data_IF_937952866734
#
_entry.id   IF_937952866734
#
_cell.length_a   1.000
_cell.length_b   1.000
_cell.length_c   1.000
_cell.angle_alpha   90.00
_cell.angle_beta   90.00
_cell.angle_gamma   90.00
#
_symmetry.space_group_name_H-M   'P 1'
#
loop_
_entity.id
_entity.type
_entity.pdbx_description
1 polymer ?
#
# COMPACT_ATOMS: atom_id res chain seq x y z
N UNK A 1 -9.93 -52.46 39.30
CA UNK A 1 -10.14 -50.30 39.08
C UNK A 1 -9.57 -49.97 38.40
N UNK A 2 -9.86 -49.41 37.19
CA UNK A 2 -8.51 -49.18 35.92
C UNK A 2 -9.86 -49.09 34.65
N UNK A 3 -9.66 -47.91 34.32
CA UNK A 3 -10.09 -47.58 32.73
C UNK A 3 -11.15 -46.69 33.14
N UNK A 4 -10.53 -45.43 32.66
CA UNK A 4 -11.28 -44.02 32.21
C UNK A 4 -11.55 -44.16 31.18
N UNK A 5 -12.70 -43.99 30.41
CA UNK A 5 -13.57 -43.74 29.13
C UNK A 5 -13.07 -42.39 28.31
N UNK A 6 -12.52 -42.67 26.82
CA UNK A 6 -12.99 -41.87 25.86
C UNK A 6 -12.82 -40.54 25.53
N UNK A 7 -11.81 -39.46 25.52
CA UNK A 7 -11.67 -38.41 24.86
C UNK A 7 -11.95 -38.33 23.78
N UNK A 8 -13.43 -37.97 23.66
CA UNK A 8 -14.04 -37.12 21.67
C UNK A 8 -12.94 -36.53 21.44
N UNK A 9 -12.17 -37.24 20.12
CA UNK A 9 -11.14 -36.21 19.08
C UNK A 9 -12.37 -35.87 18.42
N UNK A 10 -12.60 -34.13 18.81
CA UNK A 10 -13.33 -33.19 18.05
C UNK A 10 -12.06 -33.25 16.86
N UNK A 11 -12.05 -33.75 15.47
CA UNK A 11 -12.02 -33.11 14.01
C UNK A 11 -12.29 -31.67 13.87
N UNK A 12 -11.56 -30.99 14.42
CA UNK A 12 -11.15 -29.69 13.64
C UNK A 12 -11.15 -29.97 11.67
N UNK A 13 -12.32 -30.02 10.95
CA UNK A 13 -11.40 -29.88 9.60
C UNK A 13 -11.28 -28.14 8.88
N UNK A 14 -10.17 -28.40 9.12
CA UNK A 14 -9.81 -27.15 8.33
C UNK A 14 -9.69 -27.26 7.20
N UNK A 15 -10.31 -26.84 6.95
CA UNK A 15 -11.03 -26.64 4.93
C UNK A 15 -9.75 -25.75 4.62
N UNK A 16 -8.35 -26.21 4.02
CA UNK A 16 -7.20 -26.14 3.51
C UNK A 16 -7.67 -25.63 1.60
N UNK A 17 -7.79 -23.74 1.74
CA UNK A 17 -7.91 -23.34 0.86
C UNK A 17 -6.83 -23.41 -0.18
N UNK A 18 -6.97 -23.93 -1.78
CA UNK A 18 -6.37 -24.29 -2.51
C UNK A 18 -5.94 -22.72 -3.33
N UNK A 19 -4.64 -22.63 -3.33
CA UNK A 19 -4.56 -21.35 -3.96
C UNK A 19 -3.42 -21.70 -5.38
N UNK A 20 -3.38 -20.78 -6.16
CA UNK A 20 -3.05 -20.48 -7.50
C UNK A 20 -1.61 -19.19 -7.24
N UNK A 21 -0.50 -19.92 -7.49
CA UNK A 21 0.58 -18.87 -6.70
C UNK A 21 1.48 -18.77 -8.12
N UNK A 22 1.28 -17.34 -8.21
CA UNK A 22 1.79 -16.78 -9.64
C UNK A 22 3.17 -15.42 -9.01
N UNK A 23 4.13 -15.88 -9.53
CA UNK A 23 5.80 -15.10 -9.91
C UNK A 23 5.32 -13.83 -10.49
N UNK A 24 5.77 -12.76 -9.83
CA UNK A 24 5.99 -11.55 -10.51
C UNK A 24 7.34 -10.77 -10.30
N UNK A 25 7.35 -10.30 -11.58
CA UNK A 25 8.50 -9.77 -11.98
C UNK A 25 9.07 -7.83 -11.50
N UNK A 26 9.85 -7.45 -10.81
CA UNK A 26 9.85 -5.75 -11.08
C UNK A 26 10.23 -5.49 -12.18
N UNK A 27 9.29 -4.35 -12.93
CA UNK A 27 9.61 -3.23 -13.43
C UNK A 27 9.57 -2.04 -13.69
N UNK A 28 10.39 -1.43 -14.29
CA UNK A 28 11.21 -0.03 -13.71
C UNK A 28 10.45 0.52 -12.77
N UNK A 29 11.42 -0.31 -12.27
CA UNK A 29 11.11 -0.39 -10.48
C UNK A 29 10.31 0.37 -9.52
N UNK A 30 9.46 0.23 -10.03
CA UNK A 30 7.54 0.85 -9.63
C UNK A 30 6.73 -0.37 -9.84
N UNK A 31 6.68 -1.23 -10.86
CA UNK A 31 5.66 -2.32 -11.07
C UNK A 31 6.55 -3.91 -10.65
N UNK A 32 5.37 -4.53 -10.21
CA UNK A 32 5.51 -5.98 -10.23
C UNK A 32 4.44 -6.47 -11.08
N UNK A 33 5.23 -7.24 -12.08
CA UNK A 33 4.32 -7.74 -13.33
C UNK A 33 3.69 -9.41 -12.92
N UNK A 34 2.83 -9.99 -13.10
CA UNK A 34 2.28 -11.31 -13.00
C UNK A 34 2.10 -11.71 -14.22
N UNK A 35 2.56 -12.50 -15.46
CA UNK A 35 2.56 -12.70 -16.55
C UNK A 35 1.72 -14.15 -16.76
N UNK A 36 0.56 -14.27 -17.93
CA UNK A 36 0.50 -15.65 -18.55
C UNK A 36 -0.59 -16.02 -17.30
N UNK A 37 -1.43 -14.76 -16.14
CA UNK A 37 -2.02 -15.39 -15.12
C UNK A 37 -2.87 -16.18 -15.66
N UNK A 38 -3.68 -16.40 -16.95
CA UNK A 38 -4.56 -16.82 -17.54
C UNK A 38 -4.06 -16.32 -19.15
N UNK A 39 -4.62 -18.19 -20.30
CA UNK A 39 -3.79 -18.45 -20.82
C UNK A 39 -5.25 -18.38 -21.80
N UNK A 40 -5.54 -18.00 -22.78
CA UNK A 40 -6.22 -18.43 -24.07
C UNK A 40 -5.89 -19.99 -24.59
N UNK A 41 -7.39 -20.86 -24.22
CA UNK A 41 -7.41 -22.06 -24.25
C UNK A 41 -7.02 -22.30 -25.85
N UNK A 42 -7.52 -21.67 -27.06
CA UNK A 42 -7.16 -21.69 -28.57
C UNK A 42 -6.21 -21.36 -28.89
N UNK A 43 -5.72 -21.61 -29.72
CA UNK A 43 -3.78 -21.44 -30.47
C UNK A 43 -4.82 -20.09 -31.60
N UNK A 44 -6.19 -20.03 -32.05
CA UNK A 44 -6.18 -19.34 -33.12
C UNK A 44 -5.38 -19.51 -34.66
N UNK A 45 -4.92 -20.37 -34.77
CA UNK A 45 -3.44 -21.18 -35.65
C UNK A 45 -4.76 -21.96 -36.75
N UNK A 46 -4.53 -21.29 -37.93
CA UNK A 46 -5.81 -21.68 -39.17
C UNK A 46 -4.68 -22.88 -39.69
N UNK A 47 -5.04 -23.37 -40.63
CA UNK A 47 -4.26 -24.58 -41.67
C UNK A 47 -3.26 -23.89 -42.80
N UNK A 48 -3.53 -22.36 -42.65
CA UNK A 48 -2.87 -21.05 -43.84
C UNK A 48 -1.77 -20.82 -43.94
N UNK A 49 -1.46 -21.05 -42.50
CA UNK A 49 -0.09 -20.45 -41.94
C UNK A 49 0.00 -19.23 -41.85
N UNK A 50 -0.95 -18.61 -41.11
CA UNK A 50 -0.74 -17.13 -40.87
C UNK A 50 -1.05 -17.23 -39.72
N UNK A 51 0.06 -16.26 -39.05
CA UNK A 51 0.09 -15.66 -37.37
C UNK A 51 -1.32 -14.88 -37.38
N UNK A 52 -1.93 -15.57 -35.96
CA UNK A 52 -3.53 -14.72 -35.69
C UNK A 52 -3.31 -13.44 -35.21
N UNK A 53 -3.90 -12.51 -35.62
CA UNK A 53 -4.03 -11.14 -34.96
C UNK A 53 -4.46 -11.04 -33.49
N UNK A 54 -3.22 -10.78 -32.93
CA UNK A 54 -4.10 -10.37 -31.35
C UNK A 54 -4.14 -8.88 -30.97
N UNK A 55 -5.75 -9.08 -30.69
CA UNK A 55 -5.89 -7.62 -29.79
C UNK A 55 -4.74 -7.52 -28.35
N UNK A 56 -3.57 -6.74 -28.41
CA UNK A 56 -3.45 -5.89 -27.25
C UNK A 56 -4.01 -5.01 -26.44
N UNK A 57 -4.26 -4.73 -25.21
CA UNK A 57 -4.77 -4.13 -24.64
C UNK A 57 -4.42 -3.79 -23.66
N UNK A 58 -5.19 -2.64 -22.37
CA UNK A 58 -4.89 -2.39 -20.99
C UNK A 58 -6.27 -2.16 -20.57
N UNK A 59 -6.24 -2.43 -19.01
CA UNK A 59 -7.39 -1.96 -18.20
C UNK A 59 -7.08 -1.92 -17.21
N UNK A 60 -8.08 -1.60 -15.77
CA UNK A 60 -8.20 -1.34 -14.85
C UNK A 60 -9.17 -2.22 -14.02
N UNK A 61 -9.15 -2.48 -13.16
CA UNK A 61 -10.56 -3.23 -11.99
C UNK A 61 -11.70 -2.67 -12.46
N UNK A 62 -12.15 -1.78 -12.35
CA UNK A 62 -13.29 -0.78 -13.02
C UNK A 62 -13.69 -1.58 -14.35
N UNK A 63 -12.79 -1.61 -15.16
CA UNK A 63 -13.16 -2.21 -16.53
C UNK A 63 -13.68 -3.44 -16.83
N UNK A 64 -14.12 -3.96 -15.97
CA UNK A 64 -14.15 -5.71 -15.61
C UNK A 64 -15.36 -5.86 -16.45
N UNK A 65 -16.39 -5.06 -16.64
CA UNK A 65 -17.90 -5.50 -18.05
C UNK A 65 -17.18 -5.07 -19.04
N UNK A 66 -16.53 -4.14 -19.13
CA UNK A 66 -15.72 -3.82 -20.62
C UNK A 66 -15.17 -5.56 -21.30
N UNK A 67 -14.91 -5.56 -19.89
CA UNK A 67 -13.44 -7.33 -20.49
C UNK A 67 -14.58 -8.11 -20.74
N UNK A 68 -15.60 -8.17 -19.92
CA UNK A 68 -16.63 -9.35 -20.25
C UNK A 68 -17.00 -9.49 -21.39
N UNK A 69 -17.20 -8.40 -22.43
CA UNK A 69 -17.89 -7.86 -23.79
C UNK A 69 -16.75 -7.88 -24.89
N UNK A 70 -15.33 -7.82 -24.58
CA UNK A 70 -14.74 -7.76 -25.31
C UNK A 70 -14.44 -9.32 -26.51
N UNK A 71 -14.94 -10.80 -25.92
CA UNK A 71 -14.63 -11.59 -26.46
C UNK A 71 -16.10 -12.18 -28.03
N UNK A 72 -16.65 -10.94 -27.37
CA UNK A 72 -17.72 -10.73 -28.74
C UNK A 72 -17.57 -9.75 -29.91
N UNK A 73 -15.98 -9.21 -29.43
CA UNK A 73 -15.62 -7.73 -30.56
C UNK A 73 -15.01 -7.92 -30.99
N UNK A 74 -13.75 -9.34 -31.04
CA UNK A 74 -12.78 -9.27 -31.75
C UNK A 74 -13.00 -10.87 -31.81
N UNK A 75 -12.67 -11.31 -33.57
CA UNK A 75 -12.65 -12.64 -33.46
C UNK A 75 -10.71 -12.99 -33.97
N UNK A 76 -10.65 -13.43 -32.46
CA UNK A 76 -9.15 -13.68 -32.19
C UNK A 76 -8.94 -13.66 -30.91
N UNK A 77 -7.51 -13.82 -30.82
CA UNK A 77 -7.07 -13.67 -29.60
C UNK A 77 -7.03 -12.73 -29.07
N UNK A 78 -7.24 -12.47 -27.58
CA UNK A 78 -6.91 -11.21 -26.99
C UNK A 78 -6.09 -10.90 -25.84
N UNK A 79 -4.88 -10.09 -25.75
CA UNK A 79 -4.00 -10.09 -24.53
C UNK A 79 -4.43 -9.05 -23.91
N UNK A 80 -4.50 -8.93 -22.46
CA UNK A 80 -4.80 -7.74 -21.74
C UNK A 80 -3.93 -7.77 -20.60
N UNK A 81 -3.47 -6.62 -20.11
CA UNK A 81 -2.92 -6.80 -19.26
C UNK A 81 -3.71 -5.61 -17.95
N UNK A 82 -3.91 -6.14 -17.17
CA UNK A 82 -4.80 -5.72 -16.03
C UNK A 82 -3.78 -4.91 -14.94
N UNK A 83 -3.99 -3.42 -14.81
CA UNK A 83 -3.70 -2.50 -13.42
C UNK A 83 -4.74 -2.81 -12.07
N UNK A 84 -4.22 -3.34 -11.24
CA UNK A 84 -4.88 -3.50 -9.57
C UNK A 84 -4.26 -2.74 -8.88
N UNK A 85 -4.75 -2.55 -7.99
CA UNK A 85 -4.38 -2.22 -6.58
C UNK A 85 -4.66 -3.14 -5.39
N UNK A 86 -4.22 -3.63 -4.05
CA UNK A 86 -4.15 -4.60 -3.58
C UNK A 86 -5.50 -4.70 -2.74
N UNK A 87 -6.29 -3.93 -2.66
CA UNK A 87 -7.63 -4.06 -2.47
C UNK A 87 -8.53 -4.42 -3.63
N UNK A 88 -8.42 -4.25 -4.96
CA UNK A 88 -8.94 -4.70 -5.97
C UNK A 88 -8.24 -6.21 -6.48
N UNK A 89 -7.36 -7.02 -6.14
CA UNK A 89 -6.83 -7.99 -5.76
C UNK A 89 -8.07 -9.37 -6.02
N UNK A 90 -9.21 -9.04 -5.18
CA UNK A 90 -10.41 -9.99 -5.54
C UNK A 90 -10.78 -10.25 -7.18
N UNK A 91 -10.50 -9.01 -7.95
CA UNK A 91 -10.55 -9.21 -9.32
C UNK A 91 -9.97 -10.09 -10.03
N UNK A 92 -8.74 -10.91 -9.42
CA UNK A 92 -7.80 -12.12 -10.32
C UNK A 92 -8.86 -13.18 -9.81
N UNK A 93 -9.50 -13.29 -8.82
CA UNK A 93 -10.12 -14.63 -8.37
C UNK A 93 -12.05 -14.49 -9.56
N UNK A 94 -12.24 -13.01 -9.97
CA UNK A 94 -13.53 -13.07 -10.44
C UNK A 94 -13.20 -13.37 -11.79
N UNK A 95 -11.78 -13.13 -12.81
CA UNK A 95 -11.44 -13.14 -14.20
C UNK A 95 -10.91 -15.13 -14.23
N UNK A 96 -10.80 -15.52 -13.23
CA UNK A 96 -10.66 -16.93 -13.08
C UNK A 96 -11.49 -17.38 -13.09
N UNK A 97 -12.67 -16.91 -12.44
CA UNK A 97 -14.19 -17.43 -12.83
C UNK A 97 -14.71 -17.10 -14.13
N UNK A 98 -14.32 -16.21 -14.69
CA UNK A 98 -14.97 -15.59 -15.74
C UNK A 98 -13.57 -16.63 -17.08
N UNK A 99 -13.14 -17.09 -16.96
CA UNK A 99 -12.09 -17.50 -17.91
C UNK A 99 -12.84 -19.00 -17.77
N UNK A 100 -13.31 -19.64 -16.43
CA UNK A 100 -13.52 -21.15 -16.05
C UNK A 100 -15.04 -21.32 -16.74
N UNK A 101 -16.03 -20.32 -16.89
CA UNK A 101 -17.41 -20.27 -16.51
C UNK A 101 -18.09 -19.58 -18.21
N UNK A 102 -17.26 -18.89 -18.49
CA UNK A 102 -17.77 -17.86 -20.16
C UNK A 102 -17.05 -18.73 -20.94
N UNK A 103 -17.59 -19.44 -21.66
CA UNK A 103 -16.58 -20.66 -22.94
C UNK A 103 -15.65 -18.89 -24.01
N UNK A 104 -16.29 -18.74 -24.74
CA UNK A 104 -15.80 -17.43 -25.34
C UNK A 104 -14.37 -16.60 -24.65
N UNK A 105 -14.77 -16.02 -23.27
CA UNK A 105 -13.85 -15.71 -22.81
C UNK A 105 -12.33 -16.30 -22.78
N UNK A 106 -12.75 -17.83 -21.84
CA UNK A 106 -11.87 -18.99 -21.84
C UNK A 106 -10.96 -19.13 -23.13
N UNK A 107 -11.42 -19.30 -24.12
CA UNK A 107 -10.80 -19.30 -25.47
C UNK A 107 -10.40 -18.36 -26.18
N UNK A 108 -10.55 -16.83 -25.74
CA UNK A 108 -9.86 -15.99 -26.45
C UNK A 108 -9.01 -14.96 -25.75
N UNK A 109 -8.87 -15.03 -24.57
CA UNK A 109 -8.58 -14.58 -23.49
C UNK A 109 -7.41 -14.83 -22.48
N UNK A 110 -6.36 -14.22 -22.84
CA UNK A 110 -4.83 -14.19 -21.72
C UNK A 110 -5.02 -13.30 -21.20
N UNK A 111 -5.21 -13.29 -19.71
CA UNK A 111 -4.82 -12.19 -18.88
C UNK A 111 -3.13 -12.21 -18.00
N UNK A 112 -2.73 -10.95 -18.30
CA UNK A 112 -1.82 -10.86 -17.19
C UNK A 112 -1.99 -9.49 -16.32
N UNK A 113 -1.11 -9.29 -15.35
CA UNK A 113 -1.31 -8.36 -14.32
C UNK A 113 -0.59 -7.86 -14.03
N UNK A 114 -0.61 -5.95 -13.23
CA UNK A 114 0.47 -5.40 -12.83
C UNK A 114 -0.16 -4.69 -11.36
N UNK A 115 0.67 -4.86 -10.06
CA UNK A 115 0.34 -3.59 -9.19
C UNK A 115 1.72 -2.51 -8.90
N UNK A 116 1.11 -1.88 -8.34
CA UNK A 116 2.22 -0.63 -8.69
C UNK A 116 2.96 -1.14 -6.76
N UNK A 117 4.38 -1.27 -6.50
CA UNK A 117 4.85 -1.41 -5.48
C UNK A 117 4.87 -0.27 -4.29
N UNK A 118 4.37 -0.60 -3.16
CA UNK A 118 4.69 0.18 -2.18
C UNK A 118 5.87 0.89 -2.18
N UNK A 119 6.34 1.90 -1.62
CA UNK A 119 7.63 2.75 -1.70
C UNK A 119 9.00 2.10 -0.77
N UNK A 120 8.75 0.98 0.23
CA UNK A 120 9.24 0.42 0.90
C UNK A 120 9.99 -1.23 0.08
N UNK A 121 8.72 -1.25 -0.74
CA UNK A 121 8.68 -2.50 -1.51
C UNK A 121 10.22 -2.77 -2.14
N UNK A 122 11.55 -3.17 -2.33
CA UNK A 122 12.49 -3.36 -3.26
C UNK A 122 12.37 -4.71 -3.92
N UNK A 123 11.29 -5.63 -3.19
CA UNK A 123 11.45 -6.70 -4.11
C UNK A 123 9.35 -7.46 -4.63
N UNK A 124 9.63 -7.88 -5.70
CA UNK A 124 8.09 -8.23 -5.67
C UNK A 124 7.71 -9.29 -5.29
N UNK A 125 6.59 -9.52 -4.67
CA UNK A 125 5.66 -10.57 -3.57
C UNK A 125 5.51 -11.65 -4.71
N UNK A 126 5.60 -13.12 -4.69
CA UNK A 126 4.54 -14.32 -4.97
C UNK A 126 3.17 -13.68 -4.66
N UNK A 127 2.04 -13.78 -5.71
CA UNK A 127 1.09 -13.53 -5.77
C UNK A 127 0.34 -15.07 -5.24
N UNK A 128 -0.43 -15.00 -4.27
CA UNK A 128 -1.35 -16.05 -3.69
C UNK A 128 -3.00 -15.82 -4.39
N UNK A 129 -3.54 -16.51 -5.28
CA UNK A 129 -4.93 -16.02 -5.47
C UNK A 129 -5.86 -17.43 -4.97
N UNK A 130 -6.98 -17.11 -4.16
CA UNK A 130 -7.45 -18.27 -3.97
C UNK A 130 -8.16 -18.87 -4.82
N UNK A 131 -8.01 -20.16 -5.16
CA UNK A 131 -8.88 -21.19 -6.03
C UNK A 131 -10.38 -20.67 -5.67
N UNK A 132 -11.31 -20.15 -6.86
CA UNK A 132 -12.92 -20.22 -6.41
C UNK A 132 -13.62 -21.46 -6.48
N UNK A 133 -14.44 -21.10 -4.85
CA UNK A 133 -15.31 -22.15 -4.80
C UNK A 133 -16.49 -22.92 -5.14
N UNK A 134 -17.03 -21.34 -6.23
CA UNK A 134 -18.27 -21.17 -6.49
C UNK A 134 -18.54 -22.00 -7.88
N UNK A 135 -20.02 -22.55 -7.78
CA UNK A 135 -20.04 -23.05 -9.40
C UNK A 135 -20.02 -22.12 -10.71
N UNK A 136 -20.38 -22.94 -11.87
CA UNK A 136 -20.38 -22.03 -12.72
C UNK A 136 -21.84 -21.36 -12.94
N UNK A 137 -22.88 -22.49 -12.49
CA UNK A 137 -24.09 -22.03 -12.31
C UNK A 137 -24.58 -20.67 -11.53
N UNK A 138 -23.95 -20.77 -10.28
CA UNK A 138 -23.98 -19.71 -9.33
C UNK A 138 -22.84 -18.59 -9.53
N UNK A 139 -21.47 -18.43 -10.24
CA UNK A 139 -20.82 -17.36 -10.46
C UNK A 139 -21.98 -16.51 -12.21
N UNK A 140 -22.59 -17.11 -13.10
CA UNK A 140 -23.36 -16.65 -14.05
C UNK A 140 -24.36 -15.96 -13.78
N UNK A 141 -25.07 -16.37 -12.58
CA UNK A 141 -26.46 -15.98 -12.05
C UNK A 141 -26.25 -14.57 -10.93
N UNK A 142 -24.89 -14.45 -10.67
CA UNK A 142 -24.59 -13.54 -9.79
C UNK A 142 -23.32 -12.22 -10.18
N UNK A 143 -23.20 -12.55 -11.64
CA UNK A 143 -21.85 -11.92 -12.11
C UNK A 143 -22.10 -10.66 -11.96
N UNK A 144 -23.17 -9.77 -12.05
CA UNK A 144 -23.31 -8.58 -11.84
C UNK A 144 -22.98 -8.05 -10.54
N UNK A 145 -23.60 -8.71 -9.48
CA UNK A 145 -23.24 -8.21 -7.89
C UNK A 145 -21.79 -8.49 -7.81
N UNK A 146 -21.27 -9.74 -8.54
CA UNK A 146 -19.90 -10.10 -7.84
C UNK A 146 -18.67 -9.55 -8.31
N UNK A 147 -19.35 -8.92 -9.75
CA UNK A 147 -18.41 -7.82 -10.20
C UNK A 147 -18.58 -6.46 -9.48
N UNK A 148 -19.83 -5.95 -9.10
CA UNK A 148 -20.18 -4.64 -8.45
C UNK A 148 -19.49 -4.74 -6.84
N UNK A 149 -19.07 -5.59 -6.53
CA UNK A 149 -18.46 -5.50 -4.74
C UNK A 149 -16.88 -5.75 -5.42
N UNK A 150 -15.77 -5.35 -6.56
CA UNK A 150 -14.78 -5.28 -6.85
C UNK A 150 -14.34 -3.82 -7.74
N UNK A 151 -15.78 -3.59 -8.21
CA UNK A 151 -15.30 -1.99 -8.67
C UNK A 151 -15.77 -1.27 -7.69
N UNK A 152 -14.96 -0.68 -6.63
CA UNK A 152 -14.55 0.06 -5.64
C UNK A 152 -13.83 1.31 -6.63
N UNK A 153 -14.08 2.33 -6.42
CA UNK A 153 -13.47 3.24 -6.95
C UNK A 153 -11.88 3.03 -6.70
N UNK A 154 -11.05 3.41 -7.50
CA UNK A 154 -9.47 3.42 -7.43
C UNK A 154 -9.09 4.53 -6.12
N UNK A 155 -9.33 3.91 -5.15
CA UNK A 155 -8.28 5.00 -4.05
C UNK A 155 -7.19 4.29 -3.61
N UNK A 156 -6.38 5.20 -4.50
CA UNK A 156 -4.83 5.00 -4.54
C UNK A 156 -4.78 5.53 -2.95
N UNK A 157 -4.76 5.27 -1.55
CA UNK A 157 -4.45 5.65 -0.09
C UNK A 157 -2.79 5.39 -0.66
N UNK A 158 -1.64 5.90 0.23
CA UNK A 158 -0.51 6.02 0.35
C UNK A 158 0.10 6.95 1.79
N UNK A 159 1.23 6.86 1.67
CA UNK A 159 1.81 7.63 3.07
C UNK A 159 1.58 8.61 2.65
N UNK A 160 1.17 9.57 3.70
CA UNK A 160 1.55 11.03 3.30
C UNK A 160 2.71 11.78 3.13
N UNK A 161 2.68 12.52 1.99
CA UNK A 161 3.44 12.64 1.04
C UNK A 161 4.74 12.53 0.25
N UNK A 162 3.79 10.83 -0.03
CA UNK A 162 4.80 10.31 -0.45
C UNK A 162 5.88 11.08 -1.34
N UNK A 163 5.38 11.36 -2.51
CA UNK A 163 5.87 12.02 -3.64
C UNK A 163 6.90 13.54 -4.07
N UNK A 164 6.53 14.35 -2.63
CA UNK A 164 7.37 15.25 -2.20
C UNK A 164 7.94 15.38 -1.15
N UNK A 165 7.76 14.39 -0.29
CA UNK A 165 8.47 14.59 1.39
C UNK A 165 8.45 13.46 1.93
N UNK A 166 9.07 12.35 1.12
CA UNK A 166 8.42 11.26 1.95
C UNK A 166 9.60 10.94 2.90
N UNK A 167 10.87 10.96 3.16
CA UNK A 167 11.59 10.89 4.41
C UNK A 167 11.31 11.56 5.94
N UNK A 168 10.12 12.53 5.72
CA UNK A 168 9.36 13.10 6.65
C UNK A 168 8.32 12.19 7.52
N UNK A 169 7.55 11.62 6.77
CA UNK A 169 6.90 11.01 7.16
C UNK A 169 6.79 9.41 6.65
N UNK A 170 7.50 9.00 6.17
CA UNK A 170 7.96 7.65 6.27
C UNK A 170 7.40 6.63 7.52
N UNK A 171 6.84 5.11 7.17
CA UNK A 171 6.50 4.38 7.96
C UNK A 171 7.70 3.39 8.15
N UNK A 172 8.49 3.17 9.52
CA UNK A 172 9.18 1.75 9.21
C UNK A 172 8.29 0.76 9.18
N UNK A 173 8.06 -0.01 8.21
CA UNK A 173 7.91 -1.32 8.45
C UNK A 173 6.45 -1.39 8.15
N UNK A 174 5.94 -0.58 7.46
CA UNK A 174 4.85 -0.64 7.28
C UNK A 174 3.80 -1.98 6.71
N UNK A 175 4.44 -2.72 6.31
CA UNK A 175 3.78 -4.56 5.71
C UNK A 175 3.84 -4.99 7.20
N UNK A 176 4.39 -4.82 8.07
CA UNK A 176 4.08 -5.31 9.38
C UNK A 176 3.42 -4.82 10.01
N UNK A 177 3.11 -3.16 10.11
CA UNK A 177 1.66 -2.49 10.61
C UNK A 177 0.60 -2.85 10.15
N UNK A 178 0.51 -3.35 8.69
CA UNK A 178 -0.65 -3.89 8.30
C UNK A 178 -1.28 -5.20 8.28
N UNK A 179 -0.66 -5.81 8.33
CA UNK A 179 -0.82 -7.52 9.01
C UNK A 179 -1.20 -7.62 10.06
N UNK A 180 -0.36 -6.94 11.25
CA UNK A 180 -0.55 -6.55 12.40
C UNK A 180 -1.82 -5.74 13.13
N UNK A 181 -2.18 -5.06 12.01
CA UNK A 181 -3.83 -4.03 12.69
C UNK A 181 -4.92 -5.21 11.85
N UNK A 182 -4.66 -6.04 10.59
CA UNK A 182 -5.60 -7.25 10.07
C UNK A 182 -5.51 -7.99 10.80
N UNK A 183 -4.49 -8.76 11.18
CA UNK A 183 -5.42 -9.96 12.38
C UNK A 183 -5.77 -10.23 13.46
N UNK A 184 -5.88 -8.97 14.56
CA UNK A 184 -6.11 -8.90 15.40
C UNK A 184 -6.89 -7.44 15.81
N UNK A 185 -7.92 -7.31 16.34
CA UNK A 185 -8.54 -6.01 17.29
C UNK A 185 -7.73 -5.41 18.11
N UNK A 186 -7.00 -6.25 19.05
CA UNK A 186 -5.79 -5.85 19.54
C UNK A 186 -4.97 -4.56 19.62
N UNK A 187 -4.74 -3.32 20.24
CA UNK A 187 -4.34 -2.44 20.02
C UNK A 187 -2.10 -3.11 20.35
N UNK A 188 -1.51 -2.89 19.78
CA UNK A 188 -0.37 -3.14 20.29
C UNK A 188 0.85 -2.15 19.74
N UNK A 189 1.74 -1.65 20.73
CA UNK A 189 2.87 -0.97 19.99
C UNK A 189 4.69 -1.61 20.21
N UNK A 190 5.12 -1.05 19.45
CA UNK A 190 6.47 -1.86 19.27
C UNK A 190 7.44 0.13 19.11
N UNK A 191 8.98 -0.57 19.60
CA UNK A 191 9.67 0.82 19.80
C UNK A 191 10.20 0.75 17.98
N UNK A 192 9.84 2.09 17.62
CA UNK A 192 11.01 2.41 16.48
C UNK A 192 12.04 3.11 16.70
N UNK A 193 13.02 3.20 15.90
CA UNK A 193 14.35 4.11 15.80
C UNK A 193 14.05 5.99 15.77
N UNK A 194 14.70 6.66 16.07
CA UNK A 194 14.50 7.76 15.47
C UNK A 194 15.00 8.16 14.10
N UNK A 195 14.46 8.47 13.40
CA UNK A 195 14.72 8.55 12.16
C UNK A 195 15.83 9.45 11.34
N UNK A 196 15.29 10.39 11.24
CA UNK A 196 15.74 12.05 11.03
C UNK A 196 15.55 13.10 11.52
N UNK A 197 16.43 14.26 11.14
CA UNK A 197 16.21 15.58 11.79
C UNK A 197 14.83 16.25 10.78
N UNK A 198 14.32 15.89 9.74
CA UNK A 198 13.62 15.86 8.67
C UNK A 198 12.07 15.06 8.74
N UNK A 199 12.29 14.25 10.45
CA UNK A 199 11.11 13.34 10.64
C UNK A 199 10.23 14.04 11.32
N UNK A 200 8.60 13.50 10.58
CA UNK A 200 7.47 14.69 11.40
C UNK A 200 6.08 13.73 11.48
N UNK A 201 6.30 12.56 12.59
CA UNK A 201 5.25 12.03 12.78
C UNK A 201 4.20 12.95 13.78
N UNK A 202 2.89 12.65 14.17
CA UNK A 202 2.09 12.88 14.79
C UNK A 202 2.49 12.12 16.20
N UNK A 203 3.02 12.38 17.31
CA UNK A 203 3.40 12.25 18.55
C UNK A 203 2.17 12.06 19.19
N UNK A 204 1.47 11.42 19.72
CA UNK A 204 0.71 11.10 21.03
C UNK A 204 1.45 11.31 22.63
N UNK A 205 1.59 12.79 23.14
CA UNK A 205 2.20 13.10 24.22
C UNK A 205 1.05 13.62 25.85
N UNK A 206 2.01 12.89 26.96
CA UNK A 206 1.13 13.61 28.02
C UNK A 206 1.61 14.62 28.59
N UNK A 207 1.02 15.42 28.88
CA UNK A 207 0.77 16.52 29.83
C UNK A 207 1.60 17.54 29.96
N UNK A 208 2.77 16.33 30.69
CA UNK A 208 4.23 16.94 31.56
C UNK A 208 5.36 16.45 30.62
N UNK A 209 5.01 16.05 29.15
CA UNK A 209 6.09 15.62 27.92
C UNK A 209 6.92 17.28 27.73
N UNK A 210 7.72 17.32 27.06
CA UNK A 210 8.46 18.43 26.49
C UNK A 210 7.82 19.18 25.33
N UNK A 211 6.86 20.54 25.59
CA UNK A 211 6.43 21.36 24.69
C UNK A 211 7.34 21.44 23.48
N UNK A 212 7.14 21.73 22.72
CA UNK A 212 7.75 22.68 21.51
C UNK A 212 8.49 23.60 21.66
N UNK A 213 9.47 24.52 20.59
CA UNK A 213 9.92 25.69 21.32
C UNK A 213 9.33 26.79 20.70
N UNK A 214 8.18 27.76 21.53
CA UNK A 214 7.68 28.64 20.71
C UNK A 214 8.13 29.76 20.17
N UNK A 215 9.12 30.08 19.70
CA UNK A 215 9.73 30.83 19.09
C UNK A 215 10.21 30.09 17.70
N UNK A 216 10.25 29.13 17.73
CA UNK A 216 10.16 28.16 15.86
C UNK A 216 9.27 29.25 14.76
N UNK A 217 9.24 29.51 13.97
CA UNK A 217 8.43 29.91 13.15
C UNK A 217 7.16 28.73 12.46
N UNK A 218 6.08 29.58 12.14
CA UNK A 218 5.06 28.09 11.73
C UNK A 218 5.34 27.75 10.64
N UNK A 219 6.37 28.02 9.27
CA UNK A 219 6.12 27.49 7.94
C UNK A 219 7.70 26.63 8.34
N UNK A 220 8.38 26.51 9.30
CA UNK A 220 10.01 26.48 9.24
C UNK A 220 10.11 25.43 10.39
N UNK A 221 10.09 23.72 9.98
CA UNK A 221 10.45 22.81 10.71
C UNK A 221 9.59 22.82 12.50
N UNK A 222 8.14 23.04 12.20
CA UNK A 222 7.40 22.99 13.64
C UNK A 222 7.18 21.71 14.29
N UNK A 223 7.17 20.84 13.26
CA UNK A 223 7.12 19.11 13.92
C UNK A 223 8.26 18.79 14.49
N UNK A 224 9.39 18.94 13.85
CA UNK A 224 10.85 18.32 13.71
C UNK A 224 11.52 18.89 14.94
N UNK A 225 11.24 20.35 15.36
CA UNK A 225 11.55 20.93 16.47
C UNK A 225 11.39 19.97 17.35
N UNK A 226 10.09 19.66 17.67
CA UNK A 226 9.67 18.93 18.71
C UNK A 226 9.66 17.39 18.97
N UNK A 227 10.20 16.87 17.57
CA UNK A 227 10.54 15.43 17.83
C UNK A 227 11.84 15.56 18.05
N UNK A 228 12.57 16.11 17.58
CA UNK A 228 14.36 16.59 17.73
C UNK A 228 14.24 16.48 19.25
N UNK A 229 13.68 17.46 19.84
CA UNK A 229 13.51 17.85 21.25
C UNK A 229 13.44 16.19 21.74
N UNK A 230 12.72 15.21 21.95
CA UNK A 230 11.95 13.95 22.20
C UNK A 230 13.08 13.32 22.10
N UNK A 231 13.62 13.15 20.76
CA UNK A 231 14.98 12.45 20.96
C UNK A 231 15.81 12.57 21.79
N UNK A 232 16.37 14.15 21.89
CA UNK A 232 17.00 14.62 22.71
C UNK A 232 17.03 14.89 23.79
N UNK A 233 15.78 14.28 24.80
CA UNK A 233 15.60 14.37 26.11
C UNK A 233 15.36 12.83 26.32
N UNK A 234 16.16 11.90 25.55
CA UNK A 234 16.29 10.07 25.39
C UNK A 234 14.46 9.63 25.55
N UNK A 235 13.68 10.41 24.63
CA UNK A 235 12.35 9.37 24.57
C UNK A 235 12.90 8.37 23.54
N UNK A 236 12.08 6.98 23.65
CA UNK A 236 11.86 6.04 22.88
C UNK A 236 10.58 6.71 22.23
N UNK A 237 10.52 6.20 20.99
CA UNK A 237 9.23 6.10 20.06
C UNK A 237 8.57 5.22 19.81
N UNK A 238 7.21 4.74 19.80
CA UNK A 238 6.32 3.66 20.06
C UNK A 238 5.34 3.95 19.15
N UNK A 239 5.23 2.80 17.55
CA UNK A 239 4.32 3.10 16.95
C UNK A 239 3.44 2.30 17.13
N UNK A 240 2.12 2.69 17.39
CA UNK A 240 0.94 2.22 17.58
C UNK A 240 -0.45 1.54 16.74
N UNK A 241 -0.40 -0.29 16.94
CA UNK A 241 -1.20 -0.29 15.44
C UNK A 241 -2.83 0.00 15.64
N UNK A 242 -3.11 -0.24 14.63
CA UNK A 242 -4.99 0.40 14.16
C UNK A 242 -5.03 1.86 14.16
N UNK A 243 -3.76 2.79 15.05
CA UNK A 243 -4.16 4.29 14.89
C UNK A 243 -3.34 5.04 13.81
N UNK A 244 -4.39 5.45 12.57
CA UNK A 244 -3.84 6.26 11.93
C UNK A 244 -4.33 7.53 11.27
N UNK A 245 -3.52 8.69 10.71
CA UNK A 245 -4.67 9.63 10.54
C UNK A 245 -4.90 9.68 8.72
N UNK A 246 -6.19 9.91 8.38
CA UNK A 246 -6.41 10.19 6.76
C UNK A 246 -6.27 11.46 6.39
N UNK A 247 -5.44 11.72 5.27
CA UNK A 247 -5.36 13.19 5.47
C UNK A 247 -5.71 13.03 3.37
N UNK A 248 -7.08 13.72 2.92
CA UNK A 248 -7.59 14.14 1.85
C UNK A 248 -6.53 15.27 0.87
N UNK A 249 -5.56 14.28 -0.31
CA UNK A 249 -5.23 15.27 -0.96
C UNK A 249 -4.03 15.80 -0.64
N UNK A 250 -3.01 16.71 -1.19
CA UNK A 250 -2.04 17.49 -0.86
C UNK A 250 -2.17 19.17 -1.21
N UNK A 251 -2.15 20.24 -0.24
CA UNK A 251 -1.70 21.46 -0.89
C UNK A 251 -0.79 22.05 -2.03
N UNK A 252 -1.75 22.09 -3.15
CA UNK A 252 -0.84 21.86 -4.34
C UNK A 252 -0.47 23.37 -4.61
N UNK A 253 -1.15 24.45 -3.98
CA UNK A 253 -1.18 26.00 -4.49
C UNK A 253 -0.98 26.62 -2.95
N UNK A 254 0.07 27.69 -2.66
CA UNK A 254 0.16 28.60 -1.86
C UNK A 254 -0.40 29.43 -1.91
N UNK A 255 -1.71 30.21 -1.30
CA UNK A 255 -1.49 31.77 -1.27
C UNK A 255 -0.92 32.73 -1.14
N UNK A 256 -0.79 33.89 -1.81
CA UNK A 256 -0.05 35.03 -1.88
C UNK A 256 0.22 35.49 -0.35
N UNK A 257 -0.53 35.20 0.74
CA UNK A 257 -0.18 35.45 1.85
C UNK A 257 0.54 34.59 2.75
N UNK A 258 0.11 32.76 2.32
CA UNK A 258 0.93 32.42 2.73
C UNK A 258 2.45 32.17 2.18
N UNK A 259 2.83 32.46 0.61
CA UNK A 259 4.30 32.57 0.42
C UNK A 259 4.96 33.66 1.10
N UNK A 260 4.37 35.53 1.23
CA UNK A 260 4.70 35.81 1.71
C UNK A 260 5.42 35.77 3.13
N UNK A 261 4.55 35.10 4.07
CA UNK A 261 4.97 34.63 5.24
C UNK A 261 5.57 33.61 5.07
N UNK A 262 5.80 32.69 4.42
CA UNK A 262 6.99 31.66 4.55
C UNK A 262 8.37 32.41 4.25
N UNK A 263 8.65 33.54 3.09
CA UNK A 263 9.72 34.17 2.66
C UNK A 263 10.39 35.05 3.56
N UNK A 264 9.43 35.70 4.29
CA UNK A 264 9.60 36.64 5.34
C UNK A 264 10.54 35.86 6.46
N UNK A 265 9.89 34.68 6.87
CA UNK A 265 10.42 33.36 7.86
C UNK A 265 11.75 33.01 7.12
N UNK A 266 11.75 32.52 6.22
CA UNK A 266 12.84 31.91 5.84
C UNK A 266 14.34 32.84 5.99
N UNK A 267 14.05 34.03 5.51
CA UNK A 267 14.92 35.03 5.55
C UNK A 267 15.45 35.59 6.44
N UNK A 268 14.36 36.16 8.22
CA UNK A 268 14.76 36.67 9.08
C UNK A 268 14.96 35.61 10.26
N UNK A 269 13.86 34.90 10.73
CA UNK A 269 13.60 33.64 11.38
C UNK A 269 14.67 32.54 11.42
N UNK A 270 14.49 31.73 10.19
CA UNK A 270 14.97 30.84 10.00
C UNK A 270 16.17 30.50 10.49
N UNK A 271 17.54 30.79 10.20
CA UNK A 271 18.76 30.96 10.49
C UNK A 271 19.32 30.87 12.35
N UNK A 272 18.42 32.19 13.10
CA UNK A 272 18.50 32.62 13.91
C UNK A 272 17.82 31.46 15.08
N UNK A 273 16.33 31.21 14.72
CA UNK A 273 15.92 29.80 15.33
C UNK A 273 16.60 28.48 15.59
N UNK A 274 17.04 28.55 14.10
CA UNK A 274 18.09 27.17 14.15
C UNK A 274 19.29 26.98 15.23
N UNK A 275 19.83 28.30 15.41
CA UNK A 275 21.17 28.56 15.37
C UNK A 275 20.73 28.50 17.14
N UNK A 276 20.00 29.20 17.66
CA UNK A 276 19.76 29.45 19.45
C UNK A 276 19.20 28.04 19.50
N UNK A 277 18.12 27.05 18.47
CA UNK A 277 17.74 25.83 19.13
C UNK A 277 18.82 24.43 19.26
N UNK A 278 19.64 24.66 18.24
CA UNK A 278 20.74 23.89 18.61
C UNK A 278 21.67 24.30 19.51
N UNK A 279 22.34 24.83 20.14
CA UNK A 279 22.79 25.40 20.99
C UNK A 279 21.80 25.25 22.45
N UNK A 280 20.69 25.39 22.21
CA UNK A 280 20.09 25.14 23.59
C UNK A 280 19.92 23.87 23.82
N UNK A 281 19.54 22.88 22.52
CA UNK A 281 19.50 21.40 22.71
C UNK A 281 20.75 20.64 22.90
N UNK A 282 21.80 21.27 22.69
CA UNK A 282 22.91 20.76 23.20
C UNK A 282 23.51 21.28 24.50
N UNK A 283 23.08 22.31 25.03
CA UNK A 283 23.08 22.61 26.49
C UNK A 283 22.40 22.15 27.14
N UNK A 284 21.19 21.63 27.06
CA UNK A 284 19.92 21.10 28.01
C UNK A 284 20.54 19.17 27.50
N UNK A 285 20.67 18.72 27.22
CA UNK A 285 20.60 16.98 26.06
C UNK A 285 22.12 17.08 25.55
N UNK A 286 23.41 16.96 26.68
CA UNK A 286 24.47 16.40 26.17
C UNK A 286 24.60 15.42 25.64
N UNK A 287 24.48 14.39 26.06
CA UNK A 287 24.80 12.87 26.10
C UNK A 287 23.98 12.10 24.66
N UNK A 288 23.20 12.99 23.99
CA UNK A 288 22.41 12.21 23.34
C UNK A 288 22.91 12.66 21.74
N UNK A 289 23.93 13.85 21.66
CA UNK A 289 24.38 14.13 20.41
C UNK A 289 24.41 12.93 19.27
N UNK A 290 25.23 12.03 20.07
CA UNK A 290 25.53 10.90 18.85
C UNK A 290 24.36 10.41 18.43
N UNK A 291 23.11 9.69 19.35
CA UNK A 291 21.82 9.43 18.82
C UNK A 291 20.77 10.31 17.89
N UNK A 292 20.88 11.27 18.03
CA UNK A 292 19.76 12.46 17.86
C UNK A 292 20.35 13.10 16.41
N UNK A 293 21.74 13.16 16.30
CA UNK A 293 22.38 13.86 15.28
C UNK A 293 22.11 15.62 15.44
N UNK A 294 22.96 16.34 14.16
CA UNK A 294 22.93 17.91 14.56
C UNK A 294 21.80 18.26 13.64
N UNK A 295 20.60 19.30 14.79
CA UNK A 295 19.38 19.75 13.87
C UNK A 295 20.13 20.64 12.95
N UNK A 296 19.81 20.37 11.56
CA UNK A 296 19.97 20.74 10.23
C UNK A 296 18.41 21.34 9.84
N UNK A 297 18.65 22.33 8.98
CA UNK A 297 17.39 23.36 8.58
C UNK A 297 18.10 23.23 7.08
#
# INVERSE_FOLDING_TARGET
>A
MGENPENSTSSLFQIFREYTVIPTNLYDEQYCIGLNFLEAKDSFRESDGLEPITLATHATSDMLKTLENMPNLWDGPISVGIFLDIQTSNALEYLENLHKCVPEFGRKMSIHFAYRISAFQTDCPTVSIPKSRISCDYFLKNQETLRAEISAPFVLTFEFHHKCFFFGHQIENLPFWLETSSKSPEIISWQIPYSNVDWEPQPILHKNDPYNADYFPSRIKNVQSLIYKLCRANYTFHLLSHVFDVHEGIKTEDTKYSKAVADHQNIYARRTARLRYAEEMSNLYPDTWEKCGVFAL
#
